data_IF_088747585011
#
_entry.id   IF_088747585011
#
_cell.length_a   1.000
_cell.length_b   1.000
_cell.length_c   1.000
_cell.angle_alpha   90.00
_cell.angle_beta   90.00
_cell.angle_gamma   90.00
#
_symmetry.space_group_name_H-M   'P 1'
#
loop_
_entity.id
_entity.type
_entity.pdbx_description
1 polymer ?
#
# COMPACT_ATOMS: atom_id res chain seq x y z
N UNK A 1 -26.45 -10.93 -11.37
CA UNK A 1 -25.09 -11.57 -10.24
C UNK A 1 -24.24 -11.56 -11.91
N UNK A 2 -22.92 -11.27 -11.50
CA UNK A 2 -21.87 -11.46 -12.40
C UNK A 2 -20.30 -11.65 -11.82
N UNK A 3 -19.60 -12.40 -12.48
CA UNK A 3 -18.35 -13.01 -12.33
C UNK A 3 -17.55 -12.27 -13.17
N UNK A 4 -16.31 -11.65 -12.65
CA UNK A 4 -15.23 -11.27 -13.30
C UNK A 4 -14.01 -11.82 -13.08
N UNK A 5 -12.73 -12.96 -14.00
CA UNK A 5 -11.67 -13.26 -13.11
C UNK A 5 -10.96 -12.19 -13.93
N UNK A 6 -9.43 -12.16 -13.30
CA UNK A 6 -8.20 -11.70 -13.96
C UNK A 6 -7.38 -12.55 -13.90
N UNK A 7 -6.61 -12.81 -15.15
CA UNK A 7 -5.66 -13.66 -15.13
C UNK A 7 -4.41 -13.09 -16.15
N UNK A 8 -3.42 -12.60 -16.11
CA UNK A 8 -2.42 -12.32 -16.76
C UNK A 8 -2.29 -10.63 -17.17
N UNK A 9 -2.56 -9.92 -15.99
CA UNK A 9 -3.01 -8.62 -16.08
C UNK A 9 -2.48 -7.40 -15.21
N UNK A 10 -1.72 -6.52 -16.07
CA UNK A 10 -0.49 -5.36 -15.33
C UNK A 10 -1.70 -4.45 -14.87
N UNK A 11 -1.71 -4.00 -13.38
CA UNK A 11 -2.47 -3.02 -13.64
C UNK A 11 -1.64 -2.07 -12.57
N UNK A 12 -2.19 -0.60 -13.09
CA UNK A 12 -1.00 0.41 -13.06
C UNK A 12 -2.26 1.39 -12.41
N UNK A 13 -2.34 1.46 -10.84
CA UNK A 13 -2.65 2.94 -10.51
C UNK A 13 -1.87 4.05 -9.85
N UNK A 14 -1.83 5.06 -10.67
CA UNK A 14 -1.10 6.10 -9.90
C UNK A 14 -1.57 6.90 -8.67
N UNK A 15 -2.67 6.49 -8.19
CA UNK A 15 -3.60 7.27 -7.90
C UNK A 15 -4.89 5.96 -7.12
N UNK A 16 -5.77 6.58 -5.87
CA UNK A 16 -6.88 5.89 -5.39
C UNK A 16 -8.02 6.82 -6.17
N UNK A 17 -8.74 5.65 -7.23
CA UNK A 17 -9.91 6.24 -7.74
C UNK A 17 -10.56 6.77 -6.56
N UNK A 18 -10.94 8.08 -7.07
CA UNK A 18 -12.28 8.73 -6.11
C UNK A 18 -13.63 7.71 -7.07
N UNK A 19 -14.23 7.11 -5.82
CA UNK A 19 -15.57 7.15 -6.08
C UNK A 19 -16.18 8.07 -6.35
N UNK A 20 -16.74 9.09 -7.04
CA UNK A 20 -17.87 9.58 -7.38
C UNK A 20 -18.66 9.85 -6.59
N UNK A 21 -19.56 10.69 -6.35
CA UNK A 21 -20.73 10.95 -5.42
C UNK A 21 -21.74 10.93 -7.02
N UNK A 22 -22.44 9.58 -6.94
CA UNK A 22 -23.42 9.52 -7.92
C UNK A 22 -24.81 8.90 -7.21
N UNK A 23 -25.65 9.93 -6.98
CA UNK A 23 -26.97 10.29 -6.61
C UNK A 23 -27.33 8.57 -7.24
N UNK A 24 -26.75 7.45 -7.59
CA UNK A 24 -27.87 6.74 -8.08
C UNK A 24 -27.56 5.01 -7.17
N UNK A 25 -28.45 4.80 -6.81
CA UNK A 25 -28.46 3.44 -5.87
C UNK A 25 -28.42 2.54 -6.76
N UNK A 26 -27.01 1.60 -7.22
CA UNK A 26 -27.36 0.65 -7.93
C UNK A 26 -26.82 -1.02 -7.54
N UNK A 27 -27.82 -1.66 -7.15
CA UNK A 27 -27.70 -3.04 -6.95
C UNK A 27 -25.93 -3.58 -7.01
N UNK A 28 -25.56 -3.87 -6.27
CA UNK A 28 -24.14 -4.58 -7.00
C UNK A 28 -24.37 -6.31 -6.56
N UNK A 29 -23.82 -7.54 -7.26
CA UNK A 29 -23.65 -8.61 -7.04
C UNK A 29 -22.76 -9.35 -8.26
N UNK A 30 -21.45 -8.77 -7.57
CA UNK A 30 -20.20 -9.41 -8.40
C UNK A 30 -19.48 -9.79 -7.75
N UNK A 31 -18.54 -11.15 -8.17
CA UNK A 31 -17.61 -11.74 -7.40
C UNK A 31 -16.17 -11.36 -8.42
N UNK A 32 -15.09 -10.89 -7.79
CA UNK A 32 -13.86 -10.91 -8.10
C UNK A 32 -13.45 -11.56 -8.18
N UNK A 33 -12.40 -12.64 -8.71
CA UNK A 33 -11.04 -13.35 -8.62
C UNK A 33 -9.58 -12.82 -9.04
N UNK A 34 -8.89 -12.95 -8.84
CA UNK A 34 -7.12 -12.44 -9.01
C UNK A 34 -6.75 -14.17 -9.35
N UNK A 35 -7.03 -14.75 -10.61
CA UNK A 35 -5.87 -15.55 -10.81
C UNK A 35 -4.38 -15.11 -10.81
N UNK A 36 -4.01 -16.48 -11.55
CA UNK A 36 -2.08 -15.97 -11.90
C UNK A 36 -1.87 -15.22 -12.61
N UNK A 37 -0.73 -14.57 -12.05
CA UNK A 37 0.09 -13.26 -12.82
C UNK A 37 -0.88 -12.33 -12.87
N UNK A 38 -1.18 -11.40 -11.42
CA UNK A 38 -1.82 -10.51 -11.47
C UNK A 38 -1.02 -9.43 -10.81
N UNK A 39 -0.42 -8.58 -11.58
CA UNK A 39 0.42 -7.38 -11.46
C UNK A 39 0.29 -6.45 -11.27
N UNK A 40 0.32 -5.61 -10.09
CA UNK A 40 -0.09 -4.19 -9.42
C UNK A 40 1.50 -3.95 -9.15
N UNK A 41 2.20 -2.88 -10.61
CA UNK A 41 3.29 -1.75 -10.19
C UNK A 41 2.77 -1.00 -10.99
N UNK A 42 3.78 0.14 -10.12
CA UNK A 42 4.21 1.42 -10.20
C UNK A 42 5.73 1.46 -10.36
N UNK A 43 5.90 2.03 -11.08
CA UNK A 43 8.06 1.98 -10.97
C UNK A 43 8.44 3.23 -9.80
N UNK A 44 7.38 3.53 -8.99
CA UNK A 44 7.95 4.97 -8.11
C UNK A 44 7.50 4.25 -6.67
N UNK A 45 6.48 3.25 -6.86
CA UNK A 45 5.79 3.04 -5.19
C UNK A 45 6.19 1.65 -4.75
N UNK A 46 5.40 0.66 -6.27
CA UNK A 46 5.34 -0.81 -5.87
C UNK A 46 5.81 -1.83 -7.20
N UNK A 47 5.79 -2.97 -6.71
CA UNK A 47 5.75 -4.14 -7.60
C UNK A 47 5.35 -4.94 -6.90
N UNK A 48 4.44 -5.70 -6.83
CA UNK A 48 4.07 -6.84 -6.34
C UNK A 48 2.94 -7.75 -7.32
N UNK A 49 2.78 -9.08 -6.48
CA UNK A 49 1.76 -9.67 -7.30
C UNK A 49 0.81 -10.27 -6.53
N UNK A 50 -0.43 -10.59 -7.06
CA UNK A 50 -1.90 -9.88 -6.10
C UNK A 50 -2.07 -11.33 -6.49
N UNK A 51 -2.76 -11.84 -4.87
CA UNK A 51 -3.80 -13.13 -5.63
C UNK A 51 -4.77 -13.25 -4.83
N UNK A 52 -6.37 -13.56 -4.92
CA UNK A 52 -7.16 -14.15 -3.98
C UNK A 52 -8.71 -13.42 -4.27
N UNK A 53 -9.53 -13.16 -3.98
CA UNK A 53 -11.00 -12.55 -4.41
C UNK A 53 -11.39 -11.93 -3.51
N UNK A 54 -12.94 -11.34 -4.20
CA UNK A 54 -13.69 -10.86 -3.36
C UNK A 54 -14.74 -11.05 -3.76
N UNK A 55 -16.23 -11.13 -2.91
CA UNK A 55 -17.64 -11.08 -3.41
C UNK A 55 -18.28 -9.55 -3.15
N UNK A 56 -18.62 -8.81 -3.77
CA UNK A 56 -19.15 -7.61 -4.00
C UNK A 56 -20.54 -7.80 -3.91
N UNK A 57 -21.84 -7.51 -3.06
CA UNK A 57 -22.99 -7.63 -2.73
C UNK A 57 -23.61 -6.02 -2.18
N UNK A 58 -24.70 -6.03 -2.31
CA UNK A 58 -25.80 -4.92 -1.31
C UNK A 58 -25.72 -3.76 -2.60
N UNK A 59 -25.56 -2.66 -2.38
CA UNK A 59 -25.46 -1.20 -3.58
C UNK A 59 -24.41 -0.45 -3.33
N UNK A 60 -24.07 0.70 -4.38
CA UNK A 60 -23.27 1.75 -4.26
C UNK A 60 -23.57 2.41 -3.04
N UNK A 61 -24.66 2.51 -2.48
CA UNK A 61 -24.49 3.52 -1.44
C UNK A 61 -24.11 2.68 0.03
N UNK A 62 -25.06 0.97 -0.10
CA UNK A 62 -24.54 0.12 1.57
C UNK A 62 -24.06 -1.18 0.56
N UNK A 63 -22.19 -0.91 0.25
CA UNK A 63 -21.79 -2.32 -0.44
C UNK A 63 -21.66 -3.24 0.80
N UNK A 64 -21.77 -4.68 0.64
CA UNK A 64 -20.94 -5.27 1.30
C UNK A 64 -20.01 -5.68 0.74
N UNK A 65 -18.37 -5.95 1.32
CA UNK A 65 -17.21 -6.54 0.09
C UNK A 65 -17.10 -7.64 1.15
N UNK A 66 -16.57 -8.95 0.60
CA UNK A 66 -16.03 -10.12 1.64
C UNK A 66 -15.35 -10.75 0.56
N UNK A 67 -13.97 -11.20 1.45
CA UNK A 67 -12.70 -11.67 0.86
C UNK A 67 -11.65 -11.08 1.22
N UNK A 68 -10.67 -11.80 0.53
CA UNK A 68 -9.04 -11.45 1.23
C UNK A 68 -8.58 -11.11 -0.32
N UNK A 69 -7.67 -10.18 -0.26
CA UNK A 69 -6.69 -9.93 -1.82
C UNK A 69 -5.28 -9.68 -0.45
N UNK A 70 -4.67 -10.58 -1.18
CA UNK A 70 -2.90 -11.09 -0.61
C UNK A 70 -2.05 -10.84 -1.68
N UNK A 71 -0.85 -10.03 -1.15
CA UNK A 71 0.86 -10.11 -2.01
C UNK A 71 0.94 -11.71 -2.11
N UNK A 72 1.45 -12.08 -3.32
CA UNK A 72 1.95 -13.74 -3.25
C UNK A 72 3.88 -13.27 -3.23
N UNK A 73 4.33 -11.95 -3.60
CA UNK A 73 5.45 -11.45 -3.42
C UNK A 73 5.46 -10.38 -3.82
N UNK A 74 6.83 -9.53 -3.72
CA UNK A 74 7.04 -8.25 -4.38
C UNK A 74 7.60 -7.05 -3.44
N UNK A 75 8.00 -5.86 -4.19
CA UNK A 75 8.97 -4.82 -3.25
C UNK A 75 7.70 -3.44 -3.35
N UNK A 76 7.75 -2.98 -2.02
CA UNK A 76 7.63 -1.31 -1.77
C UNK A 76 8.48 -0.48 -1.79
N UNK A 77 8.36 0.82 -2.07
CA UNK A 77 9.38 1.35 -2.58
C UNK A 77 9.10 2.47 -1.21
N UNK A 78 9.78 3.13 -0.59
CA UNK A 78 9.99 4.03 0.81
C UNK A 78 10.87 4.73 0.52
N UNK A 79 10.76 6.01 0.38
CA UNK A 79 12.16 6.98 0.20
C UNK A 79 13.43 6.29 -0.55
N UNK A 80 12.91 5.81 -1.80
CA UNK A 80 13.93 5.12 -2.73
C UNK A 80 14.18 3.90 -1.89
N UNK A 81 13.78 3.40 -0.79
CA UNK A 81 14.63 2.13 -0.59
C UNK A 81 13.67 1.07 -0.92
N UNK A 82 13.97 0.46 -1.69
CA UNK A 82 13.26 -0.95 -1.72
C UNK A 82 13.30 -2.35 -0.48
N UNK A 83 11.81 -2.14 -0.15
CA UNK A 83 11.31 -2.97 1.11
C UNK A 83 10.73 -4.44 0.52
N UNK A 84 11.45 -5.14 0.84
CA UNK A 84 10.62 -7.35 0.02
C UNK A 84 9.46 -7.12 0.95
N UNK A 85 8.64 -7.05 0.36
CA UNK A 85 7.35 -7.87 1.26
C UNK A 85 7.46 -9.59 2.37
N UNK A 86 7.37 -9.35 3.06
CA UNK A 86 7.08 -10.32 3.87
C UNK A 86 5.79 -11.23 3.62
N UNK A 87 4.49 -10.25 3.93
CA UNK A 87 3.49 -10.58 3.91
C UNK A 87 2.51 -8.75 3.53
N UNK A 88 1.56 -9.14 2.78
CA UNK A 88 0.87 -8.16 2.81
C UNK A 88 -0.51 -8.47 1.95
N UNK A 89 -1.60 -7.44 2.18
CA UNK A 89 -2.80 -7.96 2.33
C UNK A 89 -4.03 -6.78 2.60
N UNK A 90 -5.17 -7.01 1.36
CA UNK A 90 -6.51 -6.04 1.61
C UNK A 90 -7.62 -6.94 2.12
N UNK A 91 -8.03 -6.10 3.03
CA UNK A 91 -9.10 -6.71 4.44
C UNK A 91 -10.06 -5.79 4.05
N UNK A 92 -11.96 -6.32 3.89
CA UNK A 92 -12.54 -5.31 3.75
C UNK A 92 -13.33 -5.69 5.49
N UNK A 93 -13.33 -4.63 6.52
CA UNK A 93 -13.70 -5.26 7.70
C UNK A 93 -15.12 -4.21 7.99
N UNK A 94 -15.45 -3.45 7.43
CA UNK A 94 -16.45 -2.39 7.40
C UNK A 94 -17.66 -2.41 6.75
N UNK A 95 -18.49 -3.05 6.81
CA UNK A 95 -20.00 -2.65 5.75
C UNK A 95 -20.50 -1.20 5.51
N UNK A 96 -20.64 -1.25 3.92
CA UNK A 96 -21.11 -0.07 3.41
C UNK A 96 -19.26 0.78 3.31
N UNK A 97 -18.46 0.40 3.43
CA UNK A 97 -17.42 1.24 2.94
C UNK A 97 -16.90 -0.31 1.63
N UNK A 98 -16.09 1.01 0.97
CA UNK A 98 -15.44 0.35 -0.43
C UNK A 98 -14.24 0.11 -0.01
N UNK A 99 -13.48 0.93 0.72
CA UNK A 99 -12.14 1.28 1.13
C UNK A 99 -11.43 0.00 2.06
N UNK A 100 -10.64 -0.97 1.52
CA UNK A 100 -9.80 -1.62 2.12
C UNK A 100 -9.12 -1.28 3.47
N UNK A 101 -8.85 -2.26 4.66
CA UNK A 101 -8.06 -2.02 5.34
C UNK A 101 -6.66 -2.54 4.59
N UNK A 102 -5.56 -2.06 4.77
CA UNK A 102 -3.99 -2.79 4.63
C UNK A 102 -3.67 -3.05 6.03
N UNK A 103 -2.97 -4.35 5.72
CA UNK A 103 -1.63 -4.96 6.49
C UNK A 103 -0.87 -5.18 5.75
N UNK A 104 0.49 -4.79 6.11
CA UNK A 104 1.77 -4.74 5.12
C UNK A 104 3.03 -4.81 6.10
N UNK A 105 3.70 -6.28 5.54
CA UNK A 105 5.07 -6.42 6.72
C UNK A 105 6.14 -6.45 5.51
N UNK A 106 7.17 -5.63 5.64
CA UNK A 106 8.17 -6.08 4.90
C UNK A 106 9.62 -5.36 5.44
N UNK A 107 10.83 -6.08 4.83
CA UNK A 107 12.11 -5.59 5.26
C UNK A 107 12.94 -4.95 3.79
N UNK A 108 13.88 -4.11 4.26
CA UNK A 108 15.02 -3.61 3.63
C UNK A 108 16.12 -3.78 4.59
N UNK A 109 17.11 -4.37 3.74
CA UNK A 109 18.76 -4.00 4.39
C UNK A 109 19.64 -3.02 3.84
N UNK A 110 19.96 -2.22 5.18
CA UNK A 110 20.73 -0.86 4.63
C UNK A 110 21.81 -1.08 5.43
N UNK A 111 23.26 -1.11 4.76
CA UNK A 111 24.29 -0.96 5.48
C UNK A 111 24.17 -2.57 6.31
N UNK A 112 24.62 -2.19 7.44
CA UNK A 112 24.60 -3.10 8.78
C UNK A 112 23.19 -3.65 9.49
N UNK A 113 22.39 -2.87 9.22
CA UNK A 113 20.90 -2.76 9.43
C UNK A 113 20.33 -3.15 8.63
N UNK A 114 19.28 -4.26 9.33
CA UNK A 114 17.65 -4.83 9.16
C UNK A 114 17.02 -3.65 9.51
N UNK A 115 15.82 -3.29 8.81
CA UNK A 115 14.93 -2.28 8.41
C UNK A 115 13.17 -3.34 8.09
N UNK A 116 12.35 -3.07 9.29
CA UNK A 116 11.24 -3.37 9.11
C UNK A 116 10.40 -2.62 9.00
N UNK A 117 9.16 -2.68 8.22
CA UNK A 117 8.50 -1.25 7.80
C UNK A 117 6.77 -2.23 7.81
N UNK A 118 6.12 -1.71 8.83
CA UNK A 118 4.88 -1.80 9.06
C UNK A 118 3.56 -1.11 8.57
N UNK A 119 2.93 -1.39 8.01
CA UNK A 119 1.53 -0.49 7.46
C UNK A 119 0.59 -0.79 7.80
N UNK A 120 -0.51 -0.42 8.49
CA UNK A 120 -1.82 -1.31 8.92
C UNK A 120 -2.85 0.20 8.94
N UNK A 121 -4.02 -0.95 8.64
CA UNK A 121 -5.00 0.52 8.84
C UNK A 121 -6.05 0.56 7.82
N UNK A 122 -6.76 1.35 7.76
CA UNK A 122 -7.68 1.63 6.03
C UNK A 122 -6.74 2.51 5.36
N UNK A 123 -7.06 2.25 3.78
CA UNK A 123 -6.17 3.04 3.10
C UNK A 123 -6.05 4.61 2.89
N UNK A 124 -7.39 4.90 3.93
CA UNK A 124 -7.34 6.75 3.81
C UNK A 124 -6.67 7.01 5.22
N UNK A 125 -6.62 6.51 5.85
CA UNK A 125 -5.62 6.49 7.49
C UNK A 125 -4.46 5.47 7.81
N UNK A 126 -3.12 5.48 6.65
CA UNK A 126 -2.67 4.20 7.32
C UNK A 126 -1.99 4.91 7.76
N UNK A 127 -0.91 3.48 9.00
CA UNK A 127 -0.15 3.79 9.88
C UNK A 127 1.13 3.25 9.36
N UNK A 128 1.70 3.96 9.49
CA UNK A 128 3.26 3.47 9.08
C UNK A 128 4.15 3.41 10.58
N UNK A 129 4.68 2.03 10.21
CA UNK A 129 5.86 2.29 11.51
C UNK A 129 7.33 1.71 11.25
N UNK A 130 8.37 2.49 11.64
CA UNK A 130 9.72 1.16 11.10
C UNK A 130 10.58 1.32 12.31
N UNK A 131 11.19 0.24 12.15
CA UNK A 131 11.97 -0.44 13.13
C UNK A 131 12.71 -1.27 12.71
N UNK A 132 14.37 -1.45 13.74
CA UNK A 132 15.52 -1.38 12.83
C UNK A 132 16.21 -2.47 14.16
N UNK A 133 16.92 -3.51 13.12
CA UNK A 133 17.77 -4.53 13.93
C UNK A 133 19.12 -4.41 13.74
N UNK A 134 20.16 -4.00 13.96
CA UNK A 134 20.70 -3.47 15.70
C UNK A 134 18.97 -2.17 15.54
N UNK A 135 19.03 -1.80 16.75
CA UNK A 135 17.51 -1.21 17.38
C UNK A 135 18.06 0.52 16.89
N UNK A 136 17.01 1.31 15.97
CA UNK A 136 17.08 2.35 16.18
C UNK A 136 15.69 3.28 16.20
N UNK A 137 15.84 4.43 16.47
CA UNK A 137 14.68 5.50 16.58
C UNK A 137 13.72 5.11 15.65
N UNK A 138 12.96 5.89 15.03
CA UNK A 138 12.11 5.87 13.95
C UNK A 138 12.66 7.14 13.35
N UNK A 139 12.91 8.05 13.92
CA UNK A 139 13.67 8.99 13.00
C UNK A 139 14.66 9.08 12.49
N UNK A 140 15.84 8.47 12.97
CA UNK A 140 16.96 8.27 13.08
C UNK A 140 17.08 7.19 11.60
N UNK A 141 16.30 6.17 11.53
CA UNK A 141 15.38 5.24 9.94
C UNK A 141 15.36 6.04 9.21
N UNK A 142 14.78 7.33 9.33
CA UNK A 142 14.11 7.65 8.41
C UNK A 142 14.88 8.67 7.58
N UNK A 143 15.94 9.62 8.51
CA UNK A 143 17.07 10.41 8.46
C UNK A 143 18.15 9.21 7.69
N UNK A 144 18.21 8.25 7.69
CA UNK A 144 19.06 7.36 7.36
C UNK A 144 18.79 6.34 6.06
N UNK A 145 17.51 7.11 5.64
CA UNK A 145 17.38 6.26 4.16
C UNK A 145 16.52 7.58 3.38
N UNK A 146 16.87 8.79 3.97
CA UNK A 146 17.01 9.93 3.14
C UNK A 146 18.23 10.78 3.19
N UNK A 147 19.21 10.49 3.90
CA UNK A 147 20.38 10.83 3.63
C UNK A 147 20.91 9.96 2.14
N UNK A 148 20.82 8.56 1.83
CA UNK A 148 21.20 7.82 1.00
C UNK A 148 20.63 8.88 -0.06
N UNK A 149 19.65 9.49 0.01
CA UNK A 149 19.96 10.80 -1.38
C UNK A 149 20.86 11.99 -1.03
N UNK A 150 21.61 12.47 -0.56
CA UNK A 150 22.22 13.46 -0.26
C UNK A 150 23.67 12.46 -0.70
N UNK A 151 24.13 12.01 -0.49
CA UNK A 151 25.41 11.44 -1.10
C UNK A 151 25.90 11.63 -2.79
N UNK A 152 24.47 12.07 -3.53
CA UNK A 152 24.12 12.30 -4.79
C UNK A 152 23.96 14.12 -4.67
N UNK A 153 24.22 14.45 -4.21
CA UNK A 153 23.60 15.98 -4.01
C UNK A 153 23.34 16.98 -2.26
N UNK A 154 24.33 17.75 -2.25
CA UNK A 154 24.38 18.39 -1.11
C UNK A 154 23.14 19.14 -0.53
N UNK A 155 22.57 19.44 0.38
CA UNK A 155 22.27 20.36 1.11
C UNK A 155 21.90 19.83 2.35
N UNK A 156 22.00 20.62 3.88
CA UNK A 156 21.52 20.53 4.79
C UNK A 156 20.09 20.31 5.12
N UNK A 157 19.16 19.03 5.81
CA UNK A 157 17.66 19.17 6.18
C UNK A 157 17.76 18.98 7.46
N UNK A 158 16.87 20.39 7.81
CA UNK A 158 16.36 20.83 9.33
C UNK A 158 15.40 19.82 9.34
N UNK A 159 14.77 19.96 10.83
CA UNK A 159 14.02 19.15 11.38
C UNK A 159 12.71 19.55 11.05
N UNK A 160 12.00 20.89 10.96
CA UNK A 160 10.77 20.93 10.01
C UNK A 160 10.50 19.91 8.66
N UNK A 161 11.73 19.85 7.90
CA UNK A 161 11.96 19.17 6.48
C UNK A 161 11.67 17.66 7.00
N UNK A 162 11.61 16.66 8.15
CA UNK A 162 11.41 15.89 8.59
C UNK A 162 9.98 15.62 8.71
N UNK A 163 9.11 16.52 9.45
CA UNK A 163 7.84 15.97 9.22
C UNK A 163 7.41 16.41 8.00
N UNK A 164 7.42 17.22 7.23
CA UNK A 164 7.02 17.09 6.16
C UNK A 164 7.31 16.05 4.80
N UNK A 165 8.45 15.78 5.25
CA UNK A 165 8.68 14.13 4.54
C UNK A 165 8.08 13.19 4.88
N UNK A 166 7.75 12.71 6.11
CA UNK A 166 7.06 12.05 6.95
C UNK A 166 5.26 12.19 5.91
N UNK A 167 5.05 13.59 5.85
CA UNK A 167 3.33 13.59 5.72
C UNK A 167 3.93 13.02 4.23
N UNK A 168 4.71 13.96 3.44
CA UNK A 168 4.61 13.60 1.67
C UNK A 168 4.82 12.04 2.01
N UNK A 169 5.54 11.49 2.51
CA UNK A 169 6.06 9.70 2.04
C UNK A 169 4.69 9.43 2.17
N UNK A 170 3.93 9.64 3.05
CA UNK A 170 2.60 9.16 3.59
C UNK A 170 1.55 9.45 2.25
N UNK A 171 1.21 10.76 1.75
CA UNK A 171 0.88 11.09 0.76
C UNK A 171 1.02 10.80 -0.66
N UNK A 172 2.38 10.67 -0.89
CA UNK A 172 2.89 9.48 -2.22
C UNK A 172 2.24 8.36 -1.94
N UNK A 173 2.12 7.83 -1.02
CA UNK A 173 1.24 6.61 -1.04
C UNK A 173 -0.28 6.14 -0.76
N UNK A 174 -0.58 7.44 -1.23
CA UNK A 174 -2.24 7.84 -1.15
C UNK A 174 -3.05 8.62 -2.36
N UNK A 175 -1.97 8.89 -3.15
CA UNK A 175 -2.21 9.84 -4.36
C UNK A 175 -1.93 8.99 -5.73
#
# INVERSE_FOLDING_TARGET
AGSLRLDDVLINMPTVPELGEGDSNIGLDMKLVLGPKVHLYNSYLYDIWLKGGIDIKGSTVFPMIDGTIKADKGTVKYLRTDFKLNQAGLVWVDPGSFLPNVNLDSTARFSRYNIFMKINGPVSEMDLQLTSDPPLTQNTIVRMLTLQRESAGSNEVTGDDMANLMTVGLQMTVL
#
